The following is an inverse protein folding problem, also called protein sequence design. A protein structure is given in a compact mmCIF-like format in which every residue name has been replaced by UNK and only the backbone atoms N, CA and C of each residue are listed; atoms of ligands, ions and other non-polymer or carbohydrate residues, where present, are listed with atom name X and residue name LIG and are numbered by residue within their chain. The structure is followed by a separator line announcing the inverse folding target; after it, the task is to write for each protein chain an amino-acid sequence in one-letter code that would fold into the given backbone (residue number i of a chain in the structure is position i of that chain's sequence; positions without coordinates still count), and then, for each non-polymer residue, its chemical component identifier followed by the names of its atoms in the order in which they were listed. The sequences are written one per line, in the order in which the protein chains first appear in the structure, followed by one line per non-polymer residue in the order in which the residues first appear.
data_IF_960306419961
#
_entry.id   IF_960306419961
#
_cell.length_a   1.000
_cell.length_b   1.000
_cell.length_c   1.000
_cell.angle_alpha   90.00
_cell.angle_beta   90.00
_cell.angle_gamma   90.00
#
_symmetry.space_group_name_H-M   'P 1'
#
loop_
_entity.id
_entity.type
_entity.pdbx_description
1 polymer ?
2 polymer ?
3 water ?
#
# COMPACT_ATOMS: atom_id res chain seq x y z
N UNK A 5 -23.23 2.85 16.02
CA UNK A 5 -22.59 3.93 15.20
C UNK A 5 -22.43 3.49 13.74
N UNK A 6 -22.73 4.41 12.82
CA UNK A 6 -22.33 4.23 11.43
C UNK A 6 -20.82 4.22 11.32
N UNK A 7 -20.32 3.75 10.18
CA UNK A 7 -18.89 3.53 9.99
C UNK A 7 -18.49 3.84 8.56
N UNK A 8 -17.29 4.41 8.38
CA UNK A 8 -16.65 4.41 7.06
C UNK A 8 -16.12 3.00 6.81
N UNK A 9 -16.71 2.32 5.82
CA UNK A 9 -16.42 0.93 5.52
C UNK A 9 -15.55 0.73 4.26
N UNK A 10 -15.51 1.74 3.40
CA UNK A 10 -14.68 1.71 2.20
C UNK A 10 -14.04 3.08 2.08
N UNK A 11 -12.79 3.13 1.66
CA UNK A 11 -12.06 4.40 1.63
C UNK A 11 -10.91 4.30 0.64
N UNK A 12 -10.58 5.43 0.03
CA UNK A 12 -9.50 5.52 -0.93
C UNK A 12 -8.51 6.58 -0.49
N UNK A 13 -7.27 6.17 -0.31
CA UNK A 13 -6.19 7.02 0.14
C UNK A 13 -5.26 7.28 -1.04
N UNK A 14 -4.98 8.56 -1.28
CA UNK A 14 -4.14 9.00 -2.37
C UNK A 14 -2.89 9.64 -1.78
N UNK A 15 -1.72 9.20 -2.25
CA UNK A 15 -0.46 9.67 -1.68
C UNK A 15 0.54 9.94 -2.79
N UNK A 16 1.03 11.18 -2.84
CA UNK A 16 2.02 11.58 -3.83
C UNK A 16 3.39 11.74 -3.19
N UNK A 17 4.37 11.00 -3.72
CA UNK A 17 5.76 11.11 -3.30
C UNK A 17 6.51 11.91 -4.36
N UNK A 18 6.99 13.09 -3.97
CA UNK A 18 7.72 13.96 -4.88
C UNK A 18 9.13 13.50 -5.13
N UNK A 19 9.69 13.91 -6.27
CA UNK A 19 11.07 13.59 -6.63
C UNK A 19 11.37 12.12 -6.45
N UNK A 20 10.50 11.27 -6.98
CA UNK A 20 10.61 9.85 -6.69
C UNK A 20 11.95 9.26 -7.13
N UNK A 21 12.44 9.69 -8.29
CA UNK A 21 13.71 9.19 -8.80
C UNK A 21 14.88 9.50 -7.86
N UNK A 22 14.67 10.50 -7.01
CA UNK A 22 15.69 10.99 -6.07
C UNK A 22 15.66 10.26 -4.74
N UNK A 23 14.67 9.40 -4.52
CA UNK A 23 14.60 8.66 -3.26
C UNK A 23 15.93 8.00 -2.95
N UNK A 24 16.43 8.25 -1.75
CA UNK A 24 17.74 7.76 -1.38
C UNK A 24 17.67 6.48 -0.55
N UNK A 25 16.45 6.04 -0.24
CA UNK A 25 16.27 4.80 0.52
C UNK A 25 17.00 3.65 -0.13
N UNK A 26 17.69 2.86 0.69
CA UNK A 26 18.30 1.63 0.23
C UNK A 26 17.30 0.49 0.36
N UNK A 27 17.65 -0.66 -0.21
CA UNK A 27 16.86 -1.86 -0.07
C UNK A 27 16.54 -2.08 1.43
N UNK A 28 15.27 -2.36 1.72
CA UNK A 28 14.82 -2.60 3.09
C UNK A 28 14.30 -1.38 3.80
N UNK A 29 14.70 -0.19 3.34
CA UNK A 29 14.28 1.05 3.98
C UNK A 29 12.89 1.45 3.51
N UNK A 30 12.18 2.15 4.39
CA UNK A 30 10.78 2.45 4.15
C UNK A 30 10.47 3.94 4.15
N UNK A 31 9.52 4.30 3.28
CA UNK A 31 8.85 5.60 3.37
C UNK A 31 7.45 5.27 3.88
N UNK A 32 7.05 5.95 4.96
CA UNK A 32 5.78 5.70 5.60
C UNK A 32 4.88 6.89 5.35
N UNK A 33 3.63 6.64 4.94
CA UNK A 33 2.67 7.70 4.72
C UNK A 33 2.11 8.23 6.04
N UNK A 34 1.34 9.31 5.95
CA UNK A 34 0.54 9.74 7.07
C UNK A 34 -0.48 8.66 7.46
N UNK A 35 -0.96 8.75 8.69
CA UNK A 35 -1.99 7.86 9.18
C UNK A 35 -3.37 8.34 8.75
N UNK A 36 -4.19 7.39 8.31
CA UNK A 36 -5.57 7.67 7.93
C UNK A 36 -6.50 6.75 8.71
N UNK A 37 -7.75 7.18 8.87
CA UNK A 37 -8.69 6.47 9.73
C UNK A 37 -9.90 5.97 8.99
N UNK A 38 -10.54 4.96 9.58
CA UNK A 38 -11.83 4.47 9.12
C UNK A 38 -12.56 3.83 10.30
N UNK A 39 -13.73 3.27 10.05
CA UNK A 39 -14.43 2.45 11.06
C UNK A 39 -15.10 3.19 12.22
N UNK A 40 -15.72 2.41 13.11
CA UNK A 40 -16.44 2.98 14.25
C UNK A 40 -15.64 4.10 14.91
N UNK A 41 -16.08 5.34 14.70
CA UNK A 41 -15.49 6.53 15.32
C UNK A 41 -13.99 6.75 15.08
N UNK A 42 -13.59 6.81 13.81
CA UNK A 42 -12.18 6.85 13.38
C UNK A 42 -11.23 5.91 14.14
N UNK A 43 -11.74 4.79 14.64
CA UNK A 43 -10.94 3.92 15.51
C UNK A 43 -10.02 2.94 14.78
N UNK A 44 -10.20 2.79 13.47
CA UNK A 44 -9.21 2.02 12.68
C UNK A 44 -8.22 3.01 12.10
N UNK A 45 -6.94 2.80 12.41
CA UNK A 45 -5.86 3.67 11.96
C UNK A 45 -4.94 2.89 11.05
N UNK A 46 -4.63 3.47 9.89
CA UNK A 46 -3.90 2.80 8.83
C UNK A 46 -2.76 3.70 8.35
N UNK A 47 -1.75 3.11 7.71
CA UNK A 47 -0.85 3.89 6.85
C UNK A 47 -0.30 3.00 5.76
N UNK A 48 0.35 3.61 4.77
CA UNK A 48 1.05 2.88 3.73
C UNK A 48 2.53 2.87 4.04
N UNK A 49 3.19 1.78 3.69
CA UNK A 49 4.65 1.70 3.76
C UNK A 49 5.19 1.22 2.41
N UNK A 50 6.14 1.98 1.86
CA UNK A 50 6.71 1.64 0.57
C UNK A 50 8.21 1.49 0.71
N UNK A 51 8.74 0.45 0.06
CA UNK A 51 10.18 0.31 -0.08
C UNK A 51 10.57 0.67 -1.50
N UNK A 52 11.11 1.88 -1.72
CA UNK A 52 11.45 2.29 -3.10
C UNK A 52 12.45 1.38 -3.78
N UNK A 53 13.31 0.73 -3.00
CA UNK A 53 14.32 -0.19 -3.52
C UNK A 53 14.07 -1.63 -3.08
N UNK A 54 12.82 -1.94 -2.78
CA UNK A 54 12.43 -3.30 -2.47
C UNK A 54 12.57 -3.62 -1.01
N UNK A 55 11.74 -4.55 -0.54
CA UNK A 55 11.78 -5.00 0.84
C UNK A 55 13.05 -5.76 1.17
N UNK A 56 13.48 -6.60 0.23
CA UNK A 56 14.53 -7.58 0.50
C UNK A 56 15.21 -7.98 -0.80
N UNK A 57 16.14 -8.93 -0.74
CA UNK A 57 16.91 -9.30 -1.92
C UNK A 57 16.03 -9.88 -3.03
N UNK A 58 15.05 -10.70 -2.64
CA UNK A 58 14.09 -11.28 -3.56
C UNK A 58 13.38 -10.21 -4.40
N UNK A 59 13.16 -9.05 -3.79
CA UNK A 59 12.40 -7.98 -4.42
C UNK A 59 13.25 -6.76 -4.76
N UNK A 60 14.57 -6.96 -4.89
CA UNK A 60 15.51 -5.86 -5.15
C UNK A 60 15.22 -5.08 -6.44
N UNK A 61 14.54 -5.71 -7.39
CA UNK A 61 14.22 -5.06 -8.66
C UNK A 61 12.86 -4.34 -8.66
N UNK A 62 12.21 -4.31 -7.49
CA UNK A 62 10.83 -3.82 -7.40
C UNK A 62 10.65 -2.80 -6.34
N UNK A 63 9.57 -2.04 -6.49
CA UNK A 63 9.04 -1.28 -5.39
C UNK A 63 8.09 -2.24 -4.64
N UNK A 64 8.21 -2.26 -3.31
CA UNK A 64 7.34 -3.08 -2.46
C UNK A 64 6.36 -2.14 -1.77
N UNK A 65 5.09 -2.55 -1.69
CA UNK A 65 4.04 -1.67 -1.21
C UNK A 65 3.10 -2.40 -0.26
N UNK A 66 2.90 -1.83 0.93
CA UNK A 66 2.09 -2.47 1.97
C UNK A 66 1.11 -1.52 2.62
N UNK A 67 -0.03 -2.09 3.02
CA UNK A 67 -1.01 -1.43 3.86
C UNK A 67 -0.78 -1.95 5.28
N UNK A 68 -0.59 -1.03 6.23
CA UNK A 68 -0.38 -1.35 7.64
C UNK A 68 -1.58 -0.93 8.48
N UNK A 69 -2.10 -1.83 9.30
CA UNK A 69 -3.07 -1.47 10.33
C UNK A 69 -2.27 -1.05 11.56
N UNK A 70 -2.27 0.25 11.84
CA UNK A 70 -1.53 0.82 12.96
C UNK A 70 -2.21 0.46 14.26
N UNK A 71 -3.53 0.65 14.33
CA UNK A 71 -4.25 0.29 15.54
C UNK A 71 -5.74 0.09 15.27
N UNK A 72 -6.40 -0.61 16.19
CA UNK A 72 -7.82 -0.95 16.08
C UNK A 72 -8.37 -1.14 17.48
N UNK A 73 -9.69 -1.00 17.66
CA UNK A 73 -10.23 -1.06 19.02
C UNK A 73 -10.20 -2.45 19.64
N UNK A 74 -10.28 -3.48 18.81
CA UNK A 74 -10.22 -4.85 19.30
C UNK A 74 -8.97 -5.57 18.80
N UNK A 75 -9.00 -6.74 18.50
CA UNK A 75 -7.79 -7.50 18.21
C UNK A 75 -7.29 -7.32 16.74
N UNK A 76 -8.26 -7.06 15.87
CA UNK A 76 -8.07 -7.31 14.44
C UNK A 76 -9.18 -6.66 13.62
N UNK A 77 -8.93 -6.51 12.32
CA UNK A 77 -10.03 -6.40 11.34
C UNK A 77 -9.64 -7.17 10.09
N UNK A 78 -10.63 -7.51 9.28
CA UNK A 78 -10.39 -8.17 8.00
C UNK A 78 -10.71 -7.16 6.91
N UNK A 79 -9.82 -7.04 5.93
CA UNK A 79 -10.02 -6.06 4.87
C UNK A 79 -9.46 -6.52 3.54
N UNK A 80 -10.16 -6.14 2.47
CA UNK A 80 -9.68 -6.27 1.10
C UNK A 80 -9.05 -4.95 0.69
N UNK A 81 -8.10 -5.01 -0.24
CA UNK A 81 -7.43 -3.79 -0.66
C UNK A 81 -6.93 -3.89 -2.09
N UNK A 82 -6.75 -2.73 -2.70
CA UNK A 82 -6.25 -2.59 -4.05
C UNK A 82 -5.27 -1.43 -4.08
N UNK A 83 -4.12 -1.64 -4.72
CA UNK A 83 -3.13 -0.60 -4.95
C UNK A 83 -3.02 -0.33 -6.44
N UNK A 84 -2.89 0.95 -6.80
CA UNK A 84 -2.65 1.34 -8.18
C UNK A 84 -1.83 2.62 -8.20
N UNK A 85 -1.37 2.97 -9.39
CA UNK A 85 -0.62 4.19 -9.63
C UNK A 85 -1.50 5.09 -10.50
N UNK A 86 -1.53 6.39 -10.18
CA UNK A 86 -2.28 7.33 -11.01
C UNK A 86 -1.36 7.98 -12.02
N UNK A 87 -1.75 7.95 -13.28
CA UNK A 87 -1.01 8.68 -14.32
C UNK A 87 -1.29 10.20 -14.25
N UNK A 88 -0.72 10.97 -15.18
CA UNK A 88 -0.86 12.43 -15.16
C UNK A 88 -2.31 12.93 -15.24
N UNK A 89 -3.18 12.09 -15.79
CA UNK A 89 -4.61 12.42 -15.93
C UNK A 89 -5.43 11.93 -14.74
N UNK A 90 -4.76 11.33 -13.76
CA UNK A 90 -5.41 10.84 -12.54
C UNK A 90 -6.06 9.48 -12.73
N UNK A 91 -5.69 8.77 -13.79
CA UNK A 91 -6.26 7.48 -14.11
C UNK A 91 -5.44 6.34 -13.51
N UNK A 92 -6.14 5.31 -13.07
CA UNK A 92 -5.51 4.15 -12.46
C UNK A 92 -4.78 3.29 -13.47
N UNK A 93 -3.58 2.87 -13.11
CA UNK A 93 -2.72 2.02 -13.93
C UNK A 93 -2.03 1.02 -13.01
N UNK A 94 -1.65 -0.14 -13.55
CA UNK A 94 -0.82 -1.11 -12.84
C UNK A 94 -1.41 -1.50 -11.48
N UNK A 95 -2.72 -1.72 -11.45
CA UNK A 95 -3.40 -2.11 -10.23
C UNK A 95 -3.11 -3.54 -9.84
N UNK A 96 -3.00 -3.76 -8.54
CA UNK A 96 -2.95 -5.09 -7.96
C UNK A 96 -3.95 -5.15 -6.82
N UNK A 97 -4.72 -6.23 -6.76
CA UNK A 97 -5.70 -6.33 -5.70
C UNK A 97 -5.64 -7.62 -4.90
N UNK A 98 -6.05 -7.54 -3.64
CA UNK A 98 -5.92 -8.65 -2.71
C UNK A 98 -6.90 -9.80 -2.99
N UNK A 99 -7.96 -9.51 -3.73
CA UNK A 99 -8.95 -10.54 -4.06
C UNK A 99 -9.83 -10.92 -2.87
N UNK A 100 -9.22 -11.49 -1.82
CA UNK A 100 -10.01 -11.80 -0.64
C UNK A 100 -9.62 -10.81 0.46
N UNK A 101 -10.36 -10.82 1.56
CA UNK A 101 -9.98 -10.03 2.73
C UNK A 101 -8.87 -10.73 3.48
N UNK A 102 -7.99 -9.93 4.06
CA UNK A 102 -6.87 -10.40 4.86
C UNK A 102 -7.06 -10.01 6.32
N UNK A 103 -6.52 -10.82 7.21
CA UNK A 103 -6.60 -10.58 8.65
C UNK A 103 -5.51 -9.61 9.06
N UNK A 104 -5.92 -8.38 9.38
CA UNK A 104 -5.01 -7.39 9.93
C UNK A 104 -5.15 -7.35 11.44
N UNK A 105 -4.20 -7.92 12.17
CA UNK A 105 -4.17 -7.65 13.60
C UNK A 105 -3.46 -6.30 13.77
N UNK A 106 -3.63 -5.67 14.92
CA UNK A 106 -2.93 -4.43 15.16
C UNK A 106 -1.43 -4.58 14.92
N UNK A 107 -0.86 -3.70 14.11
CA UNK A 107 0.58 -3.69 13.80
C UNK A 107 1.03 -4.54 12.61
N UNK A 108 0.09 -5.21 11.96
CA UNK A 108 0.42 -6.07 10.84
C UNK A 108 0.13 -5.40 9.51
N UNK A 109 0.97 -5.72 8.52
CA UNK A 109 0.77 -5.27 7.15
C UNK A 109 0.41 -6.40 6.21
N UNK A 110 -0.10 -6.04 5.04
CA UNK A 110 -0.28 -6.94 3.91
C UNK A 110 -0.05 -6.12 2.66
N UNK A 111 0.47 -6.75 1.61
CA UNK A 111 0.72 -6.01 0.39
C UNK A 111 1.44 -6.83 -0.64
N UNK A 112 2.12 -6.11 -1.52
CA UNK A 112 2.75 -6.71 -2.70
C UNK A 112 4.22 -6.37 -2.65
N UNK A 113 5.01 -7.40 -2.36
CA UNK A 113 6.46 -7.28 -2.31
C UNK A 113 7.04 -6.92 -3.67
N UNK A 114 6.41 -7.43 -4.73
CA UNK A 114 6.87 -7.14 -6.09
C UNK A 114 5.79 -6.37 -6.83
N UNK A 115 5.45 -5.19 -6.33
CA UNK A 115 4.35 -4.43 -6.86
C UNK A 115 4.59 -3.94 -8.28
N UNK A 116 5.76 -3.34 -8.51
CA UNK A 116 6.10 -2.85 -9.84
C UNK A 116 7.60 -2.85 -10.00
N UNK A 117 8.07 -3.19 -11.20
CA UNK A 117 9.50 -3.12 -11.50
C UNK A 117 9.99 -1.69 -11.45
N UNK A 118 11.12 -1.48 -10.78
CA UNK A 118 11.73 -0.16 -10.66
C UNK A 118 12.14 0.40 -12.02
N UNK A 119 12.73 -0.45 -12.86
CA UNK A 119 13.19 0.03 -14.16
C UNK A 119 12.01 0.51 -15.01
N UNK A 120 10.93 -0.24 -15.00
CA UNK A 120 9.72 0.15 -15.71
C UNK A 120 9.15 1.45 -15.14
N UNK A 121 9.08 1.55 -13.82
CA UNK A 121 8.51 2.73 -13.19
C UNK A 121 9.31 4.00 -13.51
N UNK A 122 10.64 3.88 -13.49
CA UNK A 122 11.52 5.06 -13.65
C UNK A 122 11.65 5.53 -15.09
N UNK A 123 11.29 4.68 -16.03
CA UNK A 123 11.39 5.00 -17.46
C UNK A 123 10.33 6.03 -17.82
N UNK A 124 10.78 7.22 -18.19
CA UNK A 124 9.92 8.35 -18.54
C UNK A 124 8.86 8.04 -19.61
N UNK A 125 9.17 7.09 -20.49
CA UNK A 125 8.26 6.70 -21.58
C UNK A 125 6.93 6.14 -21.06
N UNK A 126 6.93 5.60 -19.85
CA UNK A 126 5.75 4.92 -19.34
C UNK A 126 4.76 5.84 -18.64
N UNK A 127 5.16 7.09 -18.40
CA UNK A 127 4.26 8.11 -17.87
C UNK A 127 3.76 7.89 -16.46
N UNK A 128 4.50 7.15 -15.65
CA UNK A 128 4.09 6.81 -14.29
C UNK A 128 4.63 7.76 -13.25
N UNK A 129 5.57 8.62 -13.67
CA UNK A 129 6.19 9.61 -12.78
C UNK A 129 6.11 11.02 -13.40
N UNK A 130 4.88 11.54 -13.59
CA UNK A 130 4.76 12.88 -14.16
C UNK A 130 5.35 13.91 -13.19
N UNK A 131 6.18 14.81 -13.70
CA UNK A 131 6.90 15.78 -12.84
C UNK A 131 7.79 15.05 -11.81
N UNK A 132 8.19 13.81 -12.10
CA UNK A 132 8.92 12.94 -11.15
C UNK A 132 8.14 12.71 -9.84
N UNK A 133 6.81 12.64 -9.95
CA UNK A 133 5.96 12.39 -8.80
C UNK A 133 5.30 11.02 -8.92
N UNK A 134 5.40 10.22 -7.85
CA UNK A 134 4.69 8.95 -7.80
C UNK A 134 3.41 9.13 -7.01
N UNK A 135 2.27 8.92 -7.65
CA UNK A 135 1.01 8.98 -6.94
C UNK A 135 0.43 7.58 -6.80
N UNK A 136 0.37 7.13 -5.55
CA UNK A 136 -0.18 5.83 -5.19
C UNK A 136 -1.62 6.01 -4.74
N UNK A 137 -2.41 4.99 -5.02
CA UNK A 137 -3.83 5.01 -4.72
C UNK A 137 -4.19 3.69 -4.07
N UNK A 138 -4.70 3.76 -2.84
CA UNK A 138 -5.03 2.55 -2.09
C UNK A 138 -6.50 2.58 -1.74
N UNK A 139 -7.24 1.58 -2.24
CA UNK A 139 -8.66 1.46 -1.96
C UNK A 139 -8.88 0.27 -1.03
N UNK A 140 -9.59 0.49 0.07
CA UNK A 140 -9.77 -0.51 1.10
C UNK A 140 -11.24 -0.72 1.37
N UNK A 141 -11.62 -1.99 1.58
CA UNK A 141 -12.97 -2.36 1.99
C UNK A 141 -12.89 -3.25 3.21
N UNK A 142 -13.43 -2.80 4.33
CA UNK A 142 -13.34 -3.56 5.57
C UNK A 142 -14.56 -4.48 5.75
N UNK A 143 -14.29 -5.75 6.04
CA UNK A 143 -15.34 -6.77 6.32
C UNK A 143 -16.13 -6.43 7.57
N UNK A 144 -17.45 -6.51 7.45
CA UNK A 144 -18.37 -6.14 8.53
C UNK A 144 -18.93 -7.36 9.27
N UNK B 1 -3.74 -11.63 -5.04
CA UNK B 1 -2.72 -12.21 -5.97
C UNK B 1 -1.30 -11.81 -5.56
N UNK B 2 -0.49 -12.80 -5.16
CA UNK B 2 0.86 -12.56 -4.62
C UNK B 2 0.87 -11.60 -3.41
N UNK B 3 -0.08 -11.80 -2.49
CA UNK B 3 -0.18 -10.96 -1.28
C UNK B 3 0.63 -11.59 -0.15
N UNK B 4 1.53 -10.82 0.44
CA UNK B 4 2.30 -11.29 1.59
C UNK B 4 2.33 -10.21 2.66
N UNK B 5 2.82 -10.60 3.82
CA UNK B 5 3.03 -9.68 4.93
C UNK B 5 4.50 -9.70 5.30
N UNK B 6 5.01 -8.58 5.78
CA UNK B 6 6.40 -8.48 6.18
C UNK B 6 6.68 -9.22 7.49
N UNK B 7 5.62 -9.63 8.20
CA UNK B 7 5.73 -10.46 9.40
C UNK B 7 4.76 -11.63 9.32
N UNK B 8 5.04 -12.67 10.12
CA UNK B 8 4.13 -13.79 10.29
C UNK B 8 4.16 -14.23 11.75
N UNK B 9 3.04 -14.74 12.23
CA UNK B 9 2.90 -15.16 13.62
C UNK B 9 1.92 -16.31 13.72
N UNK B 10 2.24 -17.28 14.58
CA UNK B 10 1.38 -18.45 14.77
C UNK B 10 0.13 -18.10 15.59
#
# INVERSE_FOLDING_TARGET
GSGGSGKVVKFSYMWTINNFSFCREEMGEVIKSSTFSSGANDKLKWCLRVNPKGLDEESKDYLSLYLLLVSCPKSEVRAKFKFSILNAKGEETKAMESQRAYRFVQGKDWGFKKFIRRDFLLDEANGLLPDDKLTLFCEVSVVQD
DEVTSTTSSS
#
